data_IF_548188668073
#
_entry.id   IF_548188668073
#
_cell.length_a   1.000
_cell.length_b   1.000
_cell.length_c   1.000
_cell.angle_alpha   90.00
_cell.angle_beta   90.00
_cell.angle_gamma   90.00
#
_symmetry.space_group_name_H-M   'P 1'
#
loop_
_entity.id
_entity.type
_entity.pdbx_description
1 polymer ?
#
# COMPACT_ATOMS: atom_id res chain seq x y z
N UNK A 1 22.14 17.49 -13.55
CA UNK A 1 21.63 17.75 -11.76
C UNK A 1 20.65 16.67 -11.78
N UNK A 2 19.59 16.98 -12.92
CA UNK A 2 18.53 16.00 -12.65
C UNK A 2 18.34 14.50 -12.14
N UNK A 3 19.62 13.94 -12.65
CA UNK A 3 19.78 12.56 -12.47
C UNK A 3 19.89 12.06 -10.81
N UNK A 4 20.57 13.21 -9.97
CA UNK A 4 20.42 12.81 -8.58
C UNK A 4 19.35 13.26 -8.00
N UNK A 5 18.23 14.06 -8.40
CA UNK A 5 16.98 14.17 -7.45
C UNK A 5 16.64 12.71 -7.71
N UNK A 6 16.49 12.40 -9.06
CA UNK A 6 15.32 11.61 -9.63
C UNK A 6 16.08 9.64 -8.93
N UNK A 7 17.17 9.74 -8.65
CA UNK A 7 17.79 8.61 -8.00
C UNK A 7 17.26 8.81 -6.24
N UNK A 8 17.59 9.76 -5.78
CA UNK A 8 17.19 10.48 -4.39
C UNK A 8 15.70 10.03 -3.94
N UNK A 9 14.71 10.64 -4.78
CA UNK A 9 13.32 10.33 -4.99
C UNK A 9 13.13 8.76 -4.82
N UNK A 10 13.81 7.86 -6.25
CA UNK A 10 13.72 6.50 -6.17
C UNK A 10 13.78 5.88 -5.04
N UNK A 11 15.37 6.06 -4.32
CA UNK A 11 15.42 5.62 -3.15
C UNK A 11 14.89 5.86 -1.79
N UNK A 12 14.15 7.09 -1.79
CA UNK A 12 13.16 7.56 -0.72
C UNK A 12 11.70 6.92 -0.70
N UNK A 13 11.45 6.70 -2.30
CA UNK A 13 9.55 6.08 -2.25
C UNK A 13 10.24 4.39 -1.97
N UNK A 14 11.48 3.80 -2.07
CA UNK A 14 11.77 2.24 -1.93
C UNK A 14 12.03 2.08 -0.83
N UNK A 15 12.48 3.53 0.43
CA UNK A 15 12.36 3.08 1.44
C UNK A 15 11.57 2.79 1.98
N UNK A 16 10.18 3.95 1.80
CA UNK A 16 9.01 3.99 2.44
C UNK A 16 8.82 2.74 2.08
N UNK A 17 8.25 2.07 1.12
CA UNK A 17 7.78 0.89 1.18
C UNK A 17 8.12 0.04 1.73
N UNK A 18 9.81 0.09 2.22
CA UNK A 18 10.39 -1.15 2.87
C UNK A 18 10.07 -0.41 4.69
N UNK A 19 10.04 0.57 5.31
CA UNK A 19 9.27 1.23 6.29
C UNK A 19 8.13 0.38 6.66
N UNK A 20 7.00 -0.13 5.71
CA UNK A 20 6.06 -0.32 6.38
C UNK A 20 5.74 -1.39 6.64
N UNK A 21 6.95 -2.84 6.33
CA UNK A 21 7.05 -4.06 6.27
C UNK A 21 7.87 -3.98 7.63
N UNK A 22 8.10 -2.78 8.24
CA UNK A 22 9.02 -2.97 9.73
C UNK A 22 8.18 -2.88 10.97
N UNK A 23 6.85 -2.97 10.89
CA UNK A 23 6.27 -2.65 12.16
C UNK A 23 6.10 -4.12 13.01
N UNK A 24 7.19 -4.63 13.41
CA UNK A 24 6.79 -5.65 14.44
C UNK A 24 6.19 -6.78 14.15
N UNK A 25 5.71 -7.96 15.04
CA UNK A 25 4.78 -9.15 15.29
C UNK A 25 3.79 -8.84 15.02
N UNK A 26 3.07 -8.42 13.94
CA UNK A 26 1.41 -7.76 13.38
C UNK A 26 1.12 -9.04 13.07
N UNK A 27 -0.27 -9.21 13.09
CA UNK A 27 -1.04 -10.34 12.54
C UNK A 27 -1.14 -10.22 10.79
N UNK A 28 -1.32 -11.41 10.03
CA UNK A 28 -1.42 -11.11 8.79
C UNK A 28 -2.34 -10.03 7.55
N UNK A 29 -3.27 -9.62 9.01
CA UNK A 29 -4.45 -8.67 8.24
C UNK A 29 -3.48 -7.28 8.81
N UNK A 30 -3.33 -7.44 10.10
CA UNK A 30 -3.15 -6.01 10.28
C UNK A 30 -1.49 -5.33 9.90
N UNK A 31 -0.78 -6.94 9.37
CA UNK A 31 0.46 -6.21 8.34
C UNK A 31 -0.05 -5.59 6.88
N UNK A 32 -1.06 -6.03 6.13
CA UNK A 32 -1.54 -5.62 5.11
C UNK A 32 -2.13 -3.99 5.50
N UNK A 33 -3.06 -3.49 6.61
CA UNK A 33 -3.74 -2.75 7.01
C UNK A 33 -2.78 -1.57 7.30
N UNK A 34 -1.54 -2.03 7.90
CA UNK A 34 -0.36 -1.00 8.18
C UNK A 34 0.39 -0.48 6.92
N UNK A 35 0.47 -1.71 5.49
CA UNK A 35 1.02 -0.98 4.54
C UNK A 35 -0.15 -0.15 4.17
N UNK A 36 -1.60 -0.30 4.13
CA UNK A 36 -2.38 0.10 2.98
C UNK A 36 -2.54 1.94 3.72
N UNK A 37 -2.05 1.87 4.93
CA UNK A 37 -2.40 3.20 5.62
C UNK A 37 -1.01 3.97 5.75
N UNK A 38 0.05 3.55 5.45
CA UNK A 38 1.20 4.05 5.75
C UNK A 38 1.72 4.46 4.15
N UNK A 39 0.85 3.99 3.32
CA UNK A 39 1.36 4.61 2.30
C UNK A 39 0.90 6.28 1.98
N UNK A 40 2.24 6.83 1.39
CA UNK A 40 1.74 8.39 1.08
C UNK A 40 1.49 8.60 -0.41
N UNK A 41 1.22 7.64 -1.54
CA UNK A 41 1.46 6.97 -2.42
C UNK A 41 0.00 6.09 -2.57
N UNK A 42 -0.81 6.45 -3.84
CA UNK A 42 -2.06 5.33 -4.57
C UNK A 42 -1.04 4.19 -4.84
N UNK A 43 -1.36 3.34 -4.25
CA UNK A 43 -1.05 1.97 -4.54
C UNK A 43 -2.09 0.83 -5.12
N UNK A 44 -1.64 0.06 -5.97
CA UNK A 44 -2.19 -0.80 -7.12
C UNK A 44 -1.96 -2.46 -6.21
N UNK A 45 -3.45 -3.37 -6.24
CA UNK A 45 -3.55 -4.39 -5.56
C UNK A 45 -1.95 -5.20 -5.90
N UNK A 46 -1.40 -5.46 -7.24
CA UNK A 46 -0.13 -5.86 -7.48
C UNK A 46 0.98 -5.48 -6.17
N UNK A 47 1.03 -4.05 -6.51
CA UNK A 47 2.35 -3.90 -5.62
C UNK A 47 2.11 -3.71 -4.03
N UNK A 48 0.85 -4.02 -3.94
CA UNK A 48 0.62 -4.89 -2.47
C UNK A 48 0.71 -6.74 -2.26
N UNK A 49 0.83 -7.44 -3.22
CA UNK A 49 1.07 -8.58 -3.49
C UNK A 49 2.70 -8.65 -3.56
N UNK A 50 3.48 -7.62 -4.41
CA UNK A 50 4.87 -7.46 -4.37
C UNK A 50 5.63 -7.96 -2.78
N UNK A 51 4.82 -6.62 -2.49
CA UNK A 51 5.56 -6.02 -1.07
C UNK A 51 5.07 -7.29 -0.16
N UNK A 52 4.25 -7.54 0.23
CA UNK A 52 3.68 -8.59 1.12
C UNK A 52 3.38 -10.34 0.44
N UNK A 53 4.55 -10.98 -0.10
CA UNK A 53 4.58 -11.53 -0.75
C UNK A 53 4.02 -13.33 0.16
N UNK A 54 3.85 -12.82 1.64
CA UNK A 54 3.17 -14.35 2.73
C UNK A 54 1.50 -14.50 2.36
N UNK A 55 1.01 -13.04 1.64
CA UNK A 55 0.12 -13.30 1.67
C UNK A 55 -0.68 -13.27 0.00
N UNK A 56 -1.78 -14.19 -0.11
CA UNK A 56 -2.72 -14.77 -1.38
C UNK A 56 -3.73 -14.08 -1.71
N UNK A 57 -3.49 -14.01 -3.33
CA UNK A 57 -4.09 -12.55 -4.28
C UNK A 57 -6.04 -12.49 -3.30
N UNK A 58 -6.37 -13.31 -3.01
CA UNK A 58 -7.61 -13.23 -2.46
C UNK A 58 -7.85 -12.98 -1.56
N UNK A 59 -6.85 -13.14 -0.41
CA UNK A 59 -6.87 -12.46 1.06
C UNK A 59 -6.62 -10.95 0.85
N UNK A 60 -6.02 -10.45 0.09
CA UNK A 60 -5.74 -8.98 -0.20
C UNK A 60 -7.04 -8.61 -0.79
N UNK A 61 -7.91 -9.16 -1.65
CA UNK A 61 -9.09 -8.91 -2.25
C UNK A 61 -10.20 -8.71 -0.52
N UNK A 62 -9.94 -9.49 0.35
CA UNK A 62 -11.00 -9.62 1.31
C UNK A 62 -10.75 -8.02 2.34
N UNK A 63 -9.31 -8.00 2.37
CA UNK A 63 -8.79 -6.78 3.22
C UNK A 63 -9.37 -5.42 2.75
N UNK A 64 -9.06 -5.42 1.34
CA UNK A 64 -9.27 -4.45 0.26
C UNK A 64 -10.60 -4.25 0.48
N UNK A 65 -11.60 -5.01 0.37
CA UNK A 65 -12.74 -5.04 0.19
C UNK A 65 -13.37 -4.89 1.88
N UNK A 66 -12.72 -5.21 3.05
CA UNK A 66 -13.28 -4.83 4.59
C UNK A 66 -12.96 -3.40 4.76
N UNK A 67 -11.49 -2.89 4.48
CA UNK A 67 -11.34 -1.21 4.79
C UNK A 67 -11.69 -0.23 3.77
N UNK A 68 -12.50 -0.75 2.62
CA UNK A 68 -13.04 0.32 1.99
C UNK A 68 -14.62 0.26 2.40
N UNK A 69 -15.22 -0.74 2.25
CA UNK A 69 -16.04 -0.60 3.40
C UNK A 69 -16.41 0.01 4.93
N UNK A 70 -15.05 0.09 5.70
CA UNK A 70 -14.65 1.13 6.54
C UNK A 70 -14.78 2.43 6.45
N UNK A 71 -14.67 2.59 4.73
CA UNK A 71 -14.22 4.11 4.58
C UNK A 71 -12.76 4.54 4.80
N UNK A 72 -11.83 3.79 5.37
CA UNK A 72 -10.73 3.97 5.59
C UNK A 72 -9.88 4.00 4.67
N UNK A 73 -10.08 3.32 3.01
CA UNK A 73 -9.44 3.48 1.89
C UNK A 73 -10.60 3.52 0.62
N UNK A 74 -10.03 4.86 -0.51
CA UNK A 74 -10.63 5.34 -1.40
C UNK A 74 -9.98 4.64 -2.50
N UNK A 75 -11.10 3.78 -3.61
CA UNK A 75 -10.75 3.60 -5.10
C UNK A 75 -10.13 4.52 -6.11
N UNK A 76 -8.83 4.50 -6.74
CA UNK A 76 -8.76 5.33 -7.72
C UNK A 76 -8.54 4.99 -8.70
N UNK A 77 -9.05 5.50 -10.28
CA UNK A 77 -8.98 4.95 -10.89
C UNK A 77 -10.02 3.86 -11.98
N UNK A 78 -10.00 3.10 -13.19
CA UNK A 78 -11.00 2.33 -13.77
C UNK A 78 -10.75 1.06 -13.52
N UNK A 79 -11.52 -0.01 -13.50
CA UNK A 79 -11.18 -1.45 -13.72
C UNK A 79 -9.88 -2.10 -13.12
N UNK A 80 -8.48 -2.27 -14.38
CA UNK A 80 -7.61 -3.03 -14.08
C UNK A 80 -6.52 -1.86 -13.87
N UNK A 81 -6.31 -0.75 -13.94
CA UNK A 81 -5.69 0.11 -13.23
C UNK A 81 -5.96 1.04 -11.77
N UNK A 82 -7.09 0.52 -11.02
CA UNK A 82 -7.78 0.84 -10.01
C UNK A 82 -6.23 0.81 -8.75
N UNK A 83 -5.88 1.98 -7.93
CA UNK A 83 -5.52 2.27 -7.13
C UNK A 83 -6.14 2.48 -5.91
N UNK A 84 -5.63 2.21 -4.46
CA UNK A 84 -5.82 2.49 -3.04
C UNK A 84 -5.67 3.80 -2.51
N UNK A 85 -6.01 5.12 -1.81
CA UNK A 85 -4.97 5.22 -1.50
C UNK A 85 -6.06 5.31 0.54
N UNK A 86 -5.38 6.15 1.12
CA UNK A 86 -5.39 5.94 2.80
C UNK A 86 -6.79 6.88 2.68
N UNK A 87 -7.82 7.16 3.27
CA UNK A 87 -8.46 8.56 3.63
C UNK A 87 -8.42 9.27 4.46
N UNK A 88 -7.33 10.40 4.18
CA UNK A 88 -7.20 11.27 5.61
C UNK A 88 -8.32 12.07 5.91
N UNK A 89 -8.77 11.71 6.75
CA UNK A 89 -10.33 12.87 7.27
C UNK A 89 -8.74 14.37 7.39
N UNK A 90 -9.07 15.20 6.85
CA UNK A 90 -9.17 16.35 7.77
C UNK A 90 -9.81 17.11 8.88
#
# INVERSE_FOLDING_TARGET
MEYMIGVIFLAYRELDRRMALCTGKQNKEDRVESVLLNVSIPISKREVCALIPDVSDTYVELILSRLQKEGRIERIGTRKASRYRPVTKR
#
